data_IF_436813056852
#
_entry.id   IF_436813056852
#
_cell.length_a   1.000
_cell.length_b   1.000
_cell.length_c   1.000
_cell.angle_alpha   90.00
_cell.angle_beta   90.00
_cell.angle_gamma   90.00
#
_symmetry.space_group_name_H-M   'P 1'
#
loop_
_entity.id
_entity.type
_entity.pdbx_description
1 polymer ?
#
# COMPACT_ATOMS: atom_id res chain seq x y z
N UNK A 1 72.21 13.72 16.29
CA UNK A 1 71.90 14.53 17.17
C UNK A 1 71.14 15.98 16.57
N UNK A 2 70.08 16.42 16.92
CA UNK A 2 69.45 17.62 16.68
C UNK A 2 69.64 18.27 15.23
N UNK A 3 68.54 18.79 14.44
CA UNK A 3 67.98 19.89 14.35
C UNK A 3 66.36 19.90 13.39
N UNK A 4 65.53 19.98 14.14
CA UNK A 4 64.13 21.02 13.29
C UNK A 4 64.17 22.27 13.04
N UNK A 5 63.60 22.58 12.04
CA UNK A 5 62.63 23.66 12.47
C UNK A 5 61.42 24.08 12.18
N UNK A 6 60.75 24.97 12.53
CA UNK A 6 59.03 25.40 12.89
C UNK A 6 58.93 25.65 11.20
N UNK A 7 57.53 25.55 10.05
CA UNK A 7 56.80 26.72 9.89
C UNK A 7 55.59 26.17 9.36
N UNK A 8 54.54 26.05 10.10
CA UNK A 8 53.60 27.18 10.15
C UNK A 8 52.85 28.10 9.07
N UNK A 9 51.82 27.16 8.96
CA UNK A 9 50.83 27.69 7.37
C UNK A 9 49.14 27.30 7.45
N UNK A 10 48.30 28.17 8.07
CA UNK A 10 46.66 27.65 8.99
C UNK A 10 45.90 27.41 7.74
N UNK A 11 44.90 26.91 8.07
CA UNK A 11 43.60 26.66 6.80
C UNK A 11 42.53 27.62 6.89
N UNK A 12 42.32 28.18 5.33
CA UNK A 12 41.29 29.38 5.50
C UNK A 12 39.73 28.58 5.18
N UNK A 13 39.24 28.79 6.29
CA UNK A 13 38.19 28.58 6.81
C UNK A 13 37.02 30.26 6.14
N UNK A 14 36.63 30.20 5.09
CA UNK A 14 35.44 31.44 5.02
C UNK A 14 33.74 31.01 5.23
N UNK A 15 33.76 31.13 6.37
CA UNK A 15 32.42 31.40 6.97
C UNK A 15 31.71 32.61 6.79
N UNK A 16 30.09 32.79 6.35
CA UNK A 16 29.73 33.87 6.57
C UNK A 16 29.24 34.82 5.39
N UNK A 17 28.17 34.48 4.91
CA UNK A 17 26.90 35.60 5.52
C UNK A 17 25.60 35.76 5.31
N UNK A 18 25.10 35.97 6.98
CA UNK A 18 23.93 35.95 7.07
C UNK A 18 23.32 37.15 7.06
N UNK A 19 21.49 37.32 6.34
CA UNK A 19 20.53 38.24 6.76
C UNK A 19 19.36 37.49 6.71
N UNK A 20 18.62 37.60 7.69
CA UNK A 20 17.90 37.88 8.64
C UNK A 20 16.53 38.61 8.11
N UNK A 21 15.64 37.98 8.55
CA UNK A 21 14.34 38.30 9.38
C UNK A 21 13.53 38.77 8.53
N UNK A 22 12.44 38.42 8.68
CA UNK A 22 11.07 39.33 8.94
C UNK A 22 9.84 37.84 9.22
N UNK A 23 9.44 38.59 11.08
CA UNK A 23 8.81 38.03 11.42
C UNK A 23 7.37 38.38 11.43
N UNK A 24 6.27 37.28 11.66
CA UNK A 24 4.64 37.67 12.52
C UNK A 24 4.10 36.86 11.35
N UNK A 25 2.44 36.55 11.54
CA UNK A 25 2.75 35.44 12.94
C UNK A 25 1.01 34.73 12.66
N UNK A 26 1.00 33.49 13.13
CA UNK A 26 0.67 32.81 14.14
C UNK A 26 -1.00 32.97 13.35
N UNK A 27 -1.90 32.15 13.42
CA UNK A 27 -2.84 31.81 14.16
C UNK A 27 -3.99 30.91 13.09
N UNK A 28 -3.64 29.73 14.11
CA UNK A 28 -5.01 27.86 13.79
C UNK A 28 -6.07 28.08 14.95
N UNK A 29 -6.90 27.26 14.96
CA UNK A 29 -8.03 26.99 13.82
C UNK A 29 -8.97 26.98 15.34
N UNK A 30 -10.44 26.61 14.34
CA UNK A 30 -10.69 25.10 15.26
C UNK A 30 -11.79 24.51 13.76
N UNK A 31 -12.12 23.16 13.68
CA UNK A 31 -13.47 22.33 13.64
C UNK A 31 -13.95 22.42 12.50
N UNK A 32 -13.48 20.97 11.84
CA UNK A 32 -14.58 19.81 11.19
C UNK A 32 -16.07 19.72 12.38
N UNK A 33 -16.89 19.77 11.10
CA UNK A 33 -17.86 18.38 11.55
C UNK A 33 -18.68 17.89 9.75
N UNK A 34 -18.65 17.09 9.98
CA UNK A 34 -18.93 16.00 9.19
C UNK A 34 -20.57 15.66 9.38
N UNK A 35 -21.04 16.37 8.38
CA UNK A 35 -22.98 16.00 8.26
C UNK A 35 -23.48 14.34 7.66
N UNK A 36 -23.37 13.04 8.05
CA UNK A 36 -23.40 12.51 7.36
C UNK A 36 -25.01 12.79 7.21
N UNK A 37 -25.96 12.08 6.15
CA UNK A 37 -27.41 11.80 6.10
C UNK A 37 -27.59 11.52 4.28
N UNK A 38 -27.04 10.49 4.52
CA UNK A 38 -28.14 9.61 2.89
C UNK A 38 -29.26 9.38 3.43
N UNK A 39 -30.20 10.05 2.71
CA UNK A 39 -31.90 9.24 2.62
C UNK A 39 -32.57 9.96 1.12
N UNK A 40 -32.91 8.67 0.50
CA UNK A 40 -34.06 8.65 -0.32
C UNK A 40 -34.02 8.81 -1.86
N UNK A 41 -33.75 7.77 -2.69
CA UNK A 41 -34.51 7.29 -3.72
C UNK A 41 -35.98 7.83 -3.97
N UNK A 42 -35.86 8.79 -4.91
CA UNK A 42 -37.23 8.34 -5.74
C UNK A 42 -38.45 7.86 -5.19
N UNK A 43 -39.75 8.80 -5.36
CA UNK A 43 -41.13 8.52 -5.44
C UNK A 43 -41.57 9.00 -6.47
N UNK A 44 -41.99 8.08 -7.47
CA UNK A 44 -42.59 8.43 -8.47
C UNK A 44 -43.78 7.29 -7.98
N UNK A 45 -45.09 8.03 -8.22
CA UNK A 45 -46.17 7.36 -7.21
C UNK A 45 -46.91 7.46 -9.56
N UNK A 46 -47.03 6.37 -10.22
CA UNK A 46 -47.16 5.97 -11.74
C UNK A 46 -48.59 5.56 -11.32
N UNK A 47 -49.74 6.62 -11.72
CA UNK A 47 -51.34 6.49 -11.63
C UNK A 47 -51.83 6.12 -12.93
N UNK A 48 -52.20 5.19 -13.40
CA UNK A 48 -52.90 5.21 -14.89
C UNK A 48 -54.12 4.56 -14.44
N UNK A 49 -55.73 4.87 -14.57
CA UNK A 49 -56.85 4.32 -14.36
C UNK A 49 -57.25 4.17 -15.38
N UNK A 50 -58.64 3.17 -15.53
CA UNK A 50 -59.89 2.87 -16.23
C UNK A 50 -59.83 1.82 -17.37
N UNK A 51 -60.45 1.01 -17.00
CA UNK A 51 -61.56 -0.09 -17.83
C UNK A 51 -61.37 -0.30 -19.26
N UNK A 52 -61.89 -1.97 -18.97
CA UNK A 52 -62.95 -2.47 -20.15
C UNK A 52 -63.44 -3.66 -19.95
N UNK A 53 -64.86 -4.42 -20.29
CA UNK A 53 -65.02 -5.60 -19.30
C UNK A 53 -65.28 -6.44 -20.79
N UNK A 54 -65.23 -8.05 -20.29
CA UNK A 54 -65.99 -9.09 -20.17
C UNK A 54 -65.95 -9.59 -22.32
N UNK A 55 -66.07 -10.53 -22.80
CA UNK A 55 -66.90 -11.81 -21.80
C UNK A 55 -66.02 -13.33 -22.05
N UNK A 56 -66.75 -14.30 -21.36
CA UNK A 56 -66.69 -15.46 -21.04
C UNK A 56 -66.41 -16.12 -22.47
N UNK A 57 -65.15 -17.21 -22.14
CA UNK A 57 -65.05 -18.60 -22.99
C UNK A 57 -64.87 -19.66 -22.31
N UNK A 58 -65.33 -20.87 -22.10
CA UNK A 58 -65.17 -22.01 -21.48
C UNK A 58 -64.74 -22.93 -22.08
N UNK A 59 -62.85 -22.84 -21.61
CA UNK A 59 -62.45 -24.62 -22.67
C UNK A 59 -61.96 -25.17 -21.29
N UNK A 60 -62.04 -26.93 -21.18
CA UNK A 60 -60.64 -27.70 -19.98
C UNK A 60 -59.55 -27.68 -21.11
N UNK A 61 -58.53 -27.03 -20.77
CA UNK A 61 -57.50 -27.22 -20.88
C UNK A 61 -56.44 -27.50 -19.96
N UNK A 62 -56.10 -28.92 -19.97
CA UNK A 62 -55.34 -29.29 -18.85
C UNK A 62 -54.11 -28.70 -18.20
N UNK A 63 -54.17 -28.06 -17.04
CA UNK A 63 -53.08 -27.63 -16.27
C UNK A 63 -52.12 -28.61 -16.05
N UNK A 64 -50.74 -28.00 -16.73
CA UNK A 64 -49.62 -28.84 -16.76
C UNK A 64 -49.51 -27.45 -15.78
N UNK A 65 -48.31 -27.37 -14.30
CA UNK A 65 -48.00 -26.68 -13.52
C UNK A 65 -46.78 -26.25 -14.07
N UNK A 66 -46.56 -24.56 -14.62
CA UNK A 66 -45.29 -24.41 -14.36
C UNK A 66 -44.08 -24.40 -14.40
N UNK A 67 -43.33 -25.62 -14.32
CA UNK A 67 -42.28 -25.66 -13.13
C UNK A 67 -41.61 -24.21 -13.46
N UNK A 68 -40.78 -24.01 -12.11
CA UNK A 68 -40.01 -22.67 -12.41
C UNK A 68 -38.84 -23.31 -12.41
N UNK A 69 -38.56 -22.68 -14.19
CA UNK A 69 -37.13 -22.20 -14.60
C UNK A 69 -36.60 -21.89 -13.45
N UNK A 70 -35.59 -22.54 -12.61
CA UNK A 70 -34.51 -22.14 -11.73
C UNK A 70 -33.35 -21.43 -12.35
N UNK A 71 -33.48 -20.19 -12.65
CA UNK A 71 -32.31 -19.28 -13.20
C UNK A 71 -31.21 -19.83 -12.92
N UNK A 72 -30.28 -20.74 -13.14
CA UNK A 72 -29.19 -20.94 -12.62
C UNK A 72 -28.07 -19.48 -13.08
N UNK A 73 -27.85 -18.98 -11.71
CA UNK A 73 -27.18 -18.29 -11.39
C UNK A 73 -25.77 -18.68 -11.74
N UNK A 74 -24.47 -18.14 -12.84
CA UNK A 74 -23.72 -18.06 -12.71
C UNK A 74 -22.82 -18.08 -11.57
N UNK A 75 -22.47 -19.35 -11.01
CA UNK A 75 -21.89 -18.93 -9.63
C UNK A 75 -20.66 -17.84 -9.99
N UNK A 76 -20.33 -16.88 -9.06
CA UNK A 76 -19.40 -16.05 -8.75
C UNK A 76 -18.04 -16.59 -8.87
N UNK A 77 -17.26 -17.61 -9.69
CA UNK A 77 -15.86 -17.70 -10.13
C UNK A 77 -15.12 -16.65 -9.47
N UNK A 78 -14.09 -16.72 -8.81
CA UNK A 78 -13.55 -15.80 -8.14
C UNK A 78 -13.07 -15.44 -9.49
N UNK A 79 -12.55 -13.70 -9.79
CA UNK A 79 -11.73 -13.43 -11.30
C UNK A 79 -10.87 -14.00 -10.79
N UNK A 80 -10.25 -14.61 -12.20
CA UNK A 80 -8.95 -15.18 -12.65
C UNK A 80 -7.82 -13.73 -12.12
N UNK A 81 -6.62 -14.18 -11.62
CA UNK A 81 -5.67 -13.24 -11.23
C UNK A 81 -4.97 -12.42 -12.43
N UNK A 82 -5.24 -11.12 -12.95
CA UNK A 82 -5.44 -10.52 -14.17
C UNK A 82 -4.35 -9.42 -13.82
N UNK A 83 -3.35 -9.13 -14.43
CA UNK A 83 -2.44 -7.95 -14.14
C UNK A 83 -3.07 -6.76 -13.74
N UNK A 84 -4.14 -6.39 -14.40
CA UNK A 84 -5.00 -5.37 -13.61
C UNK A 84 -5.47 -5.14 -12.24
N UNK A 85 -5.84 -6.50 -11.59
CA UNK A 85 -6.32 -6.40 -10.58
C UNK A 85 -5.19 -7.15 -9.37
N UNK A 86 -3.93 -7.22 -9.45
CA UNK A 86 -2.54 -7.67 -8.90
C UNK A 86 -1.87 -5.81 -8.94
N UNK A 87 -1.94 -5.34 -10.07
CA UNK A 87 -1.75 -4.16 -10.13
C UNK A 87 -2.44 -2.76 -8.88
N UNK A 88 -3.55 -3.25 -8.98
CA UNK A 88 -4.39 -2.43 -7.78
C UNK A 88 -4.09 -3.08 -6.90
N UNK A 89 -4.16 -4.06 -6.51
CA UNK A 89 -3.20 -4.33 -5.18
C UNK A 89 -2.26 -4.19 -4.70
N UNK A 90 -0.79 -4.02 -5.67
CA UNK A 90 0.14 -3.38 -5.09
C UNK A 90 0.28 -2.01 -5.29
N UNK A 91 -0.95 -1.36 -6.07
CA UNK A 91 -1.18 -0.11 -5.99
C UNK A 91 -1.76 0.50 -4.61
N UNK A 92 -2.63 0.09 -3.92
CA UNK A 92 -2.89 0.26 -2.70
C UNK A 92 -2.01 -0.05 -1.80
N UNK A 93 -1.34 -0.79 -1.83
CA UNK A 93 -0.16 -1.12 -0.92
C UNK A 93 1.10 -0.38 -1.04
N UNK A 94 1.42 0.65 -2.36
CA UNK A 94 2.05 1.34 -2.25
C UNK A 94 1.75 2.65 -1.97
N UNK A 95 0.71 3.19 -2.08
CA UNK A 95 -0.25 4.62 -1.40
C UNK A 95 0.04 4.53 -0.16
N UNK A 96 0.00 3.03 0.75
CA UNK A 96 0.07 2.91 2.22
C UNK A 96 1.59 2.93 2.76
N UNK A 97 2.58 2.36 1.62
CA UNK A 97 3.91 2.81 1.86
C UNK A 97 4.01 3.86 2.02
N UNK A 98 4.03 4.74 0.86
CA UNK A 98 4.35 6.23 0.45
C UNK A 98 3.62 7.25 1.76
N UNK A 99 2.36 7.04 2.32
CA UNK A 99 1.67 7.57 3.21
C UNK A 99 2.51 7.52 4.49
N UNK A 100 2.77 6.18 4.51
CA UNK A 100 3.51 5.91 5.94
C UNK A 100 5.11 6.63 5.92
N UNK A 101 5.92 6.45 4.76
CA UNK A 101 7.12 7.11 4.26
C UNK A 101 7.05 8.82 4.39
N UNK A 102 6.51 9.63 4.18
CA UNK A 102 5.67 10.86 4.13
C UNK A 102 5.42 11.66 5.57
N UNK A 103 5.11 10.38 6.86
CA UNK A 103 4.86 10.60 7.78
C UNK A 103 6.32 10.77 8.42
N UNK A 104 6.74 9.70 8.12
CA UNK A 104 8.44 9.29 8.85
C UNK A 104 9.24 10.07 8.12
N UNK A 105 9.30 10.71 6.98
CA UNK A 105 9.96 12.09 7.09
C UNK A 105 9.83 13.48 7.59
N UNK A 106 8.16 13.48 7.39
CA UNK A 106 7.93 14.89 8.60
C UNK A 106 8.09 14.60 10.00
N UNK A 107 8.03 13.64 10.87
CA UNK A 107 8.44 13.31 12.13
C UNK A 107 10.23 13.34 11.79
N UNK A 108 10.84 12.79 11.34
CA UNK A 108 12.17 13.08 10.92
C UNK A 108 12.91 14.20 11.10
N UNK A 109 11.93 15.13 10.12
CA UNK A 109 12.72 16.31 9.73
C UNK A 109 12.38 17.59 11.30
N UNK A 110 10.79 17.18 11.74
CA UNK A 110 10.45 17.74 13.12
C UNK A 110 11.19 17.24 14.42
N UNK A 111 11.90 16.30 14.24
CA UNK A 111 12.40 15.82 15.33
C UNK A 111 11.77 15.30 16.20
N UNK A 112 10.54 15.15 15.95
CA UNK A 112 9.75 14.12 17.23
C UNK A 112 10.24 13.04 17.82
N UNK A 113 9.31 13.07 18.76
CA UNK A 113 9.53 12.11 19.56
C UNK A 113 9.16 10.00 19.03
N UNK A 114 8.08 10.44 17.96
CA UNK A 114 7.46 9.03 16.72
C UNK A 114 8.54 9.11 16.00
N UNK A 115 9.38 10.10 15.54
CA UNK A 115 10.49 9.70 14.63
C UNK A 115 10.99 8.32 14.17
N UNK A 116 11.35 7.65 15.15
CA UNK A 116 11.77 6.47 15.08
C UNK A 116 10.75 5.21 15.12
N UNK A 117 9.60 5.29 15.90
CA UNK A 117 8.68 5.08 15.01
C UNK A 117 7.55 4.65 13.89
N UNK A 118 8.12 5.65 13.26
CA UNK A 118 7.17 6.26 12.17
C UNK A 118 8.60 5.53 10.90
N UNK A 119 9.45 5.89 11.05
CA UNK A 119 10.60 4.93 10.35
C UNK A 119 10.35 3.71 10.42
N UNK A 120 10.14 2.73 11.37
CA UNK A 120 9.97 0.80 11.46
C UNK A 120 8.46 1.11 10.73
N UNK A 121 7.76 1.98 10.82
CA UNK A 121 5.61 1.73 10.21
C UNK A 121 6.33 2.12 8.37
N UNK A 122 6.97 3.15 8.33
CA UNK A 122 6.96 2.75 6.59
C UNK A 122 8.16 2.04 5.86
N UNK A 123 8.99 1.17 6.71
CA UNK A 123 9.92 -0.17 6.82
C UNK A 123 9.06 -1.32 6.59
N UNK A 124 8.28 -1.11 7.68
CA UNK A 124 7.51 -2.26 7.35
C UNK A 124 6.27 -2.28 6.47
N UNK A 125 5.42 -1.01 6.16
CA UNK A 125 4.72 -0.93 4.93
C UNK A 125 5.62 -1.12 3.44
N UNK A 126 6.58 -0.69 3.16
CA UNK A 126 7.82 -1.08 2.37
C UNK A 126 7.96 -2.69 2.42
N UNK A 127 8.46 -3.24 3.02
CA UNK A 127 8.82 -4.70 3.32
C UNK A 127 7.37 -5.95 3.04
N UNK A 128 6.18 -5.45 3.24
CA UNK A 128 5.07 -5.72 2.98
C UNK A 128 4.78 -5.66 0.98
N UNK A 129 4.95 -4.67 0.81
CA UNK A 129 4.83 -3.95 -1.13
C UNK A 129 5.60 -4.65 -1.30
N UNK A 130 7.06 -5.31 -1.13
CA UNK A 130 8.18 -5.55 -1.46
C UNK A 130 7.66 -7.62 -1.95
N UNK A 131 7.06 -7.77 -0.43
CA UNK A 131 6.69 -9.29 -0.42
C UNK A 131 5.85 -9.47 -1.05
N UNK A 132 4.73 -8.90 -1.54
CA UNK A 132 3.69 -9.19 -2.28
C UNK A 132 3.79 -9.13 -4.15
N UNK A 133 5.11 -8.16 -4.19
CA UNK A 133 5.48 -7.77 -5.55
C UNK A 133 6.23 -8.86 -6.03
N UNK A 134 6.89 -9.47 -4.75
CA UNK A 134 7.80 -10.46 -4.99
C UNK A 134 7.02 -11.59 -5.61
N UNK A 135 6.38 -12.04 -4.80
CA UNK A 135 5.36 -13.48 -4.65
C UNK A 135 4.54 -13.19 -6.27
N UNK A 136 4.17 -12.23 -6.46
CA UNK A 136 3.63 -11.51 -8.40
C UNK A 136 4.17 -11.87 -9.30
N UNK A 137 5.57 -11.53 -9.37
CA UNK A 137 6.64 -11.33 -10.49
C UNK A 137 7.67 -12.06 -10.37
N UNK A 138 7.70 -13.01 -9.32
CA UNK A 138 8.65 -14.21 -9.21
C UNK A 138 8.56 -15.22 -10.53
N UNK A 139 9.58 -15.46 -10.41
CA UNK A 139 9.53 -16.81 -12.11
C UNK A 139 10.08 -17.35 -11.47
N UNK A 140 9.14 -18.80 -11.77
CA UNK A 140 9.48 -20.30 -10.93
C UNK A 140 11.00 -20.96 -11.69
N UNK A 141 11.72 -21.06 -10.84
CA UNK A 141 13.22 -21.09 -10.99
C UNK A 141 14.20 -19.98 -11.70
N UNK A 142 13.93 -18.76 -11.06
CA UNK A 142 14.87 -17.72 -11.22
C UNK A 142 15.33 -17.36 -9.91
N UNK A 143 16.46 -17.91 -9.61
CA UNK A 143 17.48 -17.86 -8.57
C UNK A 143 17.22 -15.79 -8.12
N UNK A 144 15.94 -15.59 -7.69
CA UNK A 144 15.98 -14.13 -7.84
C UNK A 144 16.86 -13.77 -6.73
N UNK A 145 18.01 -13.06 -6.83
CA UNK A 145 18.77 -12.27 -6.31
C UNK A 145 18.54 -10.67 -6.02
N UNK A 146 17.16 -10.71 -5.33
CA UNK A 146 16.78 -9.88 -4.75
C UNK A 146 16.59 -9.51 -3.42
N UNK A 147 17.35 -9.22 -2.58
CA UNK A 147 17.20 -8.17 -1.49
C UNK A 147 16.66 -8.92 -0.21
N UNK A 148 15.97 -10.02 -0.09
CA UNK A 148 15.40 -10.74 0.70
C UNK A 148 15.80 -11.53 1.41
N UNK A 149 17.15 -11.09 2.08
CA UNK A 149 18.62 -12.04 2.55
C UNK A 149 18.94 -11.34 3.91
N UNK A 150 18.89 -9.92 4.31
CA UNK A 150 19.38 -9.53 5.39
C UNK A 150 17.87 -8.49 5.58
N UNK A 151 17.44 -9.66 6.38
CA UNK A 151 16.06 -9.25 7.33
C UNK A 151 16.60 -10.15 8.94
N UNK A 152 17.74 -9.60 9.65
CA UNK A 152 18.29 -10.76 10.21
C UNK A 152 19.31 -10.08 11.03
N UNK A 153 18.98 -8.97 11.68
CA UNK A 153 19.90 -7.85 12.47
C UNK A 153 19.53 -6.48 12.80
N UNK A 154 19.18 -5.77 14.10
CA UNK A 154 19.28 -6.37 15.37
C UNK A 154 18.57 -5.85 16.38
N UNK A 155 17.93 -6.84 17.08
CA UNK A 155 17.10 -7.12 18.26
C UNK A 155 18.23 -7.26 19.19
N UNK A 156 18.58 -6.22 20.19
CA UNK A 156 18.88 -5.99 21.31
C UNK A 156 17.44 -6.29 22.26
N UNK A 157 17.64 -7.45 23.25
CA UNK A 157 16.85 -7.61 24.38
C UNK A 157 16.55 -8.88 24.83
N UNK A 158 17.06 -9.89 25.33
CA UNK A 158 16.99 -11.17 25.41
C UNK A 158 15.34 -11.74 25.73
N UNK A 159 15.83 -12.94 25.97
CA UNK A 159 14.71 -13.76 26.81
C UNK A 159 14.02 -14.87 26.20
N UNK A 160 14.96 -16.07 25.98
CA UNK A 160 14.50 -17.21 26.57
C UNK A 160 14.06 -18.19 25.06
N UNK A 161 14.85 -19.44 25.16
CA UNK A 161 14.73 -20.18 23.66
C UNK A 161 13.61 -20.95 23.76
N UNK A 162 12.61 -20.45 22.44
CA UNK A 162 11.91 -21.31 21.73
C UNK A 162 12.37 -21.34 20.52
N UNK A 163 11.99 -23.15 20.02
CA UNK A 163 12.62 -23.35 18.74
C UNK A 163 11.43 -23.23 17.58
N UNK A 164 11.28 -21.65 17.28
CA UNK A 164 10.81 -21.28 15.77
C UNK A 164 11.54 -21.16 14.86
N UNK A 165 11.73 -22.54 14.15
CA UNK A 165 11.78 -22.20 12.80
C UNK A 165 11.04 -21.46 11.89
N UNK A 166 11.34 -20.62 11.37
CA UNK A 166 11.10 -19.84 10.51
C UNK A 166 9.67 -19.84 10.37
N UNK A 167 8.77 -18.87 10.76
CA UNK A 167 7.45 -18.26 10.60
C UNK A 167 7.64 -17.75 9.18
N UNK A 168 7.00 -18.82 8.28
CA UNK A 168 7.06 -18.13 6.82
C UNK A 168 5.79 -16.82 7.03
N UNK A 169 6.95 -16.20 6.64
CA UNK A 169 5.81 -14.36 6.99
C UNK A 169 4.64 -14.22 5.83
N UNK A 170 3.37 -14.39 6.64
CA UNK A 170 2.32 -15.46 6.28
C UNK A 170 1.81 -14.21 5.74
N UNK A 171 2.46 -13.37 4.26
CA UNK A 171 1.74 -12.29 3.62
C UNK A 171 0.70 -12.88 2.96
N UNK A 172 -0.16 -11.90 3.68
CA UNK A 172 -1.68 -12.15 3.07
C UNK A 172 -1.96 -11.56 1.66
N UNK A 173 -2.27 -11.97 0.79
CA UNK A 173 -1.81 -11.88 -0.14
C UNK A 173 -3.78 -12.04 -0.95
N UNK A 174 -4.62 -11.30 -1.74
CA UNK A 174 -5.61 -11.31 -2.23
C UNK A 174 -5.71 -12.65 -3.44
N UNK A 175 -4.46 -12.74 -4.36
CA UNK A 175 -4.75 -13.92 -4.93
C UNK A 175 -3.78 -14.85 -4.71
N UNK A 176 -3.96 -16.00 -5.66
CA UNK A 176 -2.84 -16.83 -4.73
C UNK A 176 -1.62 -17.10 -5.75
N UNK A 177 -0.49 -16.78 -5.79
CA UNK A 177 0.53 -16.16 -6.40
C UNK A 177 1.33 -18.11 -7.51
N UNK A 178 0.85 -18.87 -7.02
CA UNK A 178 1.18 -19.82 -8.09
C UNK A 178 -0.11 -19.79 -9.13
N UNK A 179 -1.46 -18.89 -8.98
CA UNK A 179 -2.09 -18.70 -10.28
C UNK A 179 -1.90 -17.78 -11.50
N UNK A 180 -0.24 -16.98 -11.08
CA UNK A 180 -0.69 -16.14 -11.88
C UNK A 180 0.34 -16.58 -12.98
N UNK A 181 -0.34 -16.27 -14.16
CA UNK A 181 0.79 -16.72 -15.39
C UNK A 181 1.88 -15.67 -15.98
N UNK A 182 2.91 -16.42 -16.60
CA UNK A 182 3.76 -15.65 -17.09
C UNK A 182 3.82 -14.21 -17.32
N UNK A 183 2.67 -13.97 -18.80
CA UNK A 183 2.55 -12.92 -19.36
C UNK A 183 1.97 -11.56 -17.69
N UNK A 184 1.21 -12.29 -17.44
CA UNK A 184 0.89 -11.13 -16.14
C UNK A 184 1.73 -10.60 -15.28
N UNK A 185 2.54 -11.89 -14.64
CA UNK A 185 3.99 -11.19 -13.77
C UNK A 185 4.37 -10.36 -14.60
N UNK A 186 5.27 -10.25 -15.62
CA UNK A 186 5.95 -9.32 -16.91
C UNK A 186 4.94 -8.12 -16.92
N UNK A 187 3.98 -7.84 -17.01
CA UNK A 187 3.27 -6.62 -16.99
C UNK A 187 3.08 -6.37 -15.73
N UNK A 188 2.92 -6.99 -14.54
CA UNK A 188 3.40 -6.69 -13.01
C UNK A 188 4.26 -5.69 -12.91
N UNK A 189 5.20 -6.46 -13.64
CA UNK A 189 7.05 -6.11 -13.23
C UNK A 189 7.58 -4.95 -13.84
N UNK A 190 6.51 -4.73 -15.09
CA UNK A 190 6.99 -3.47 -15.79
C UNK A 190 6.17 -1.94 -15.37
N UNK A 191 4.92 -2.31 -14.61
CA UNK A 191 3.90 -1.33 -14.36
C UNK A 191 4.71 -0.82 -12.62
N UNK A 192 4.95 -1.82 -12.05
CA UNK A 192 5.70 -1.43 -10.40
C UNK A 192 6.45 -1.44 -10.31
N UNK A 193 7.64 -2.00 -10.74
CA UNK A 193 8.71 -2.45 -10.30
C UNK A 193 9.71 -1.20 -10.14
N UNK A 194 9.80 -0.36 -10.79
CA UNK A 194 10.49 0.61 -10.93
C UNK A 194 9.78 2.16 -9.61
N UNK A 195 8.55 1.78 -9.29
CA UNK A 195 7.74 2.59 -8.38
C UNK A 195 8.48 1.63 -6.90
N UNK A 196 8.51 0.34 -7.10
CA UNK A 196 8.89 -0.34 -5.85
C UNK A 196 10.42 0.40 -5.40
N UNK A 197 11.29 0.25 -6.82
CA UNK A 197 12.89 0.34 -6.47
C UNK A 197 12.91 2.05 -6.00
N UNK A 198 11.59 2.49 -6.55
CA UNK A 198 12.08 4.41 -6.09
C UNK A 198 12.02 5.07 -4.56
N UNK A 199 10.98 3.87 -3.93
CA UNK A 199 10.38 3.97 -2.91
C UNK A 199 11.50 2.81 -1.46
N UNK A 200 11.82 2.34 -1.85
CA UNK A 200 13.04 1.74 -1.50
C UNK A 200 14.11 2.47 -1.27
N UNK A 201 14.66 3.01 -2.63
CA UNK A 201 16.08 3.80 -2.63
C UNK A 201 15.58 5.28 -1.03
N UNK A 202 14.17 5.57 -1.17
CA UNK A 202 13.97 6.74 -0.40
C UNK A 202 13.52 6.40 0.75
N UNK A 203 13.13 5.22 1.02
CA UNK A 203 13.61 4.49 2.48
C UNK A 203 14.97 4.62 2.93
N UNK A 204 15.49 3.90 2.35
CA UNK A 204 16.63 3.99 2.63
C UNK A 204 17.81 5.09 2.99
N UNK A 205 17.57 6.16 2.14
CA UNK A 205 18.15 7.28 2.48
C UNK A 205 17.59 8.04 3.94
N UNK A 206 16.63 7.52 3.84
CA UNK A 206 15.32 8.60 5.11
C UNK A 206 16.41 7.87 5.99
N UNK A 207 16.68 6.65 6.21
CA UNK A 207 17.01 5.68 7.32
C UNK A 207 18.81 5.96 7.89
N UNK A 208 19.24 6.36 6.54
CA UNK A 208 20.76 6.83 6.26
C UNK A 208 21.10 8.01 6.93
N UNK A 209 20.34 8.95 7.11
CA UNK A 209 19.77 10.59 7.04
C UNK A 209 19.66 10.44 8.93
N UNK A 210 18.66 9.68 8.94
CA UNK A 210 18.46 9.87 10.34
C UNK A 210 19.26 8.90 11.87
N UNK A 211 20.10 7.85 10.57
CA UNK A 211 20.89 7.51 11.70
C UNK A 211 22.68 8.37 11.57
N UNK A 212 22.78 9.30 11.05
CA UNK A 212 23.65 10.21 11.16
C UNK A 212 23.50 11.83 12.04
N UNK A 213 22.32 11.63 12.13
CA UNK A 213 22.36 12.76 13.37
C UNK A 213 22.47 12.54 14.69
#
# INVERSE_FOLDING_TARGET
MASAPLRSGAPLLRLRNLQSTRVARIITPPRALYSILSRNTRQHPNANPTKTLTPLHTTPTRSQPPTPLIRAYSSPTPPKPTADLLIEELQDLYEIAKDEFEIATESTDGATIYAASDRDSARDALNQLCAVYHLYTARPGEDVDSGVRNVGGQVEGGGEAGSELGEDAFVETHFNPQEVGGEVRDEVRRRVGQRVRELRNAVEILEERAHAE
#
